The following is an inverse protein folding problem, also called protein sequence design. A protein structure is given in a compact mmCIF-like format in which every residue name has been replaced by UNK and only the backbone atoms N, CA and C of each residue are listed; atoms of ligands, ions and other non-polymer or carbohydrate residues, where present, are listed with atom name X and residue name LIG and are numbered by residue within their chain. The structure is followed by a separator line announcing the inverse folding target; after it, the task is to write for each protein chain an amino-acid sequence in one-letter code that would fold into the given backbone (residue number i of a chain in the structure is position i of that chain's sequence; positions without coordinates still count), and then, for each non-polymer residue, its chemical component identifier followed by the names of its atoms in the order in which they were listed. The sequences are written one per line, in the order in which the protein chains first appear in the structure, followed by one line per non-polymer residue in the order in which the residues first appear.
data_IF_667048780050
#
_entry.id   IF_667048780050
#
_cell.length_a   1.000
_cell.length_b   1.000
_cell.length_c   1.000
_cell.angle_alpha   90.00
_cell.angle_beta   90.00
_cell.angle_gamma   90.00
#
_symmetry.space_group_name_H-M   'P 1'
#
loop_
_entity.id
_entity.type
_entity.pdbx_description
1 polymer ?
#
# COMPACT_ATOMS: atom_id res chain seq x y z
N UNK A 1 7.21 -4.84 6.49
CA UNK A 1 9.02 -5.06 5.83
C UNK A 1 9.23 -3.42 5.37
N UNK A 2 7.96 -2.84 4.75
CA UNK A 2 8.98 -1.34 4.09
C UNK A 2 9.34 -0.35 5.23
N UNK A 3 8.89 -0.43 6.81
CA UNK A 3 9.34 0.63 7.85
C UNK A 3 11.02 -0.01 8.12
N UNK A 4 11.23 -0.70 8.02
CA UNK A 4 12.67 -1.42 8.39
C UNK A 4 13.43 -1.35 7.17
N UNK A 5 13.23 -1.70 5.82
CA UNK A 5 14.03 -0.84 4.63
C UNK A 5 14.54 0.11 4.85
N UNK A 6 13.57 1.26 5.17
CA UNK A 6 13.50 3.11 5.18
C UNK A 6 14.57 3.21 6.56
N UNK A 7 13.94 2.31 7.49
CA UNK A 7 15.10 2.76 8.97
C UNK A 7 16.38 1.94 8.73
N UNK A 8 16.79 0.59 7.81
CA UNK A 8 18.06 0.30 7.54
C UNK A 8 18.34 1.23 6.30
N UNK A 9 17.56 2.55 6.05
CA UNK A 9 18.78 3.34 4.93
C UNK A 9 18.83 2.90 3.70
N UNK A 10 17.84 2.16 3.08
CA UNK A 10 17.95 1.83 1.85
C UNK A 10 17.44 2.80 1.04
N UNK A 11 18.20 3.20 -0.04
CA UNK A 11 18.52 4.33 -0.75
C UNK A 11 18.22 4.22 -2.40
N UNK A 12 17.73 4.96 -3.14
CA UNK A 12 17.21 5.05 -4.63
C UNK A 12 15.99 3.73 -5.04
N UNK A 13 15.32 3.99 -3.76
CA UNK A 13 14.11 3.15 -4.00
C UNK A 13 13.02 4.44 -4.17
N UNK A 14 11.43 4.26 -4.29
CA UNK A 14 10.45 5.12 -3.75
C UNK A 14 9.57 3.81 -2.82
N UNK A 15 9.46 4.41 -1.92
CA UNK A 15 8.54 2.84 -1.16
C UNK A 15 7.09 3.88 -0.74
N UNK A 16 5.81 2.89 -1.67
CA UNK A 16 4.99 2.61 -1.58
C UNK A 16 3.59 1.80 -0.45
N UNK A 17 3.41 2.30 0.35
CA UNK A 17 2.53 1.46 1.14
C UNK A 17 1.48 1.60 0.50
N UNK A 18 0.53 0.10 0.43
CA UNK A 18 -0.57 0.04 0.16
C UNK A 18 -1.66 -0.98 1.17
N UNK A 19 -2.70 -0.41 1.78
CA UNK A 19 -3.19 -1.27 2.73
C UNK A 19 -5.08 -0.72 2.73
N UNK A 20 -5.78 -1.73 3.53
CA UNK A 20 -6.83 -1.35 3.45
C UNK A 20 -7.08 -0.44 5.19
N UNK A 21 -6.42 -1.09 6.24
CA UNK A 21 -6.20 -0.52 7.59
C UNK A 21 -5.34 1.06 7.30
N UNK A 22 -6.71 1.74 7.84
CA UNK A 22 -5.73 3.30 7.62
C UNK A 22 -5.01 3.89 8.63
N UNK A 23 -5.26 3.02 9.71
CA UNK A 23 -4.44 3.37 11.02
C UNK A 23 -2.85 2.86 10.78
N UNK A 24 -2.58 1.23 10.07
CA UNK A 24 -1.69 0.68 9.80
C UNK A 24 -0.86 1.72 8.96
N UNK A 25 -1.49 2.23 7.69
CA UNK A 25 -0.72 3.62 6.92
C UNK A 25 -0.57 4.99 7.68
N UNK A 26 -1.26 5.40 8.58
CA UNK A 26 -0.62 6.54 9.41
C UNK A 26 0.35 6.52 9.64
N UNK A 27 0.79 5.53 10.54
CA UNK A 27 2.35 4.84 10.79
C UNK A 27 3.21 4.35 10.38
N UNK A 28 3.15 4.14 8.74
CA UNK A 28 3.84 4.62 7.66
C UNK A 28 4.66 5.19 7.63
N UNK A 29 6.17 4.63 7.32
CA UNK A 29 6.85 5.57 6.32
C UNK A 29 7.63 5.72 5.04
N UNK A 30 6.42 5.61 4.50
CA UNK A 30 6.70 5.29 3.16
C UNK A 30 6.57 6.72 2.43
N UNK A 31 6.70 6.60 1.45
CA UNK A 31 6.53 7.97 0.76
C UNK A 31 5.17 8.42 -0.22
N UNK A 32 4.95 7.13 -0.57
CA UNK A 32 3.35 7.18 -0.64
C UNK A 32 2.83 6.31 -0.24
N UNK A 33 1.33 7.00 0.57
CA UNK A 33 0.25 6.10 1.20
C UNK A 33 -0.87 5.78 0.47
N UNK A 34 -1.21 4.34 0.18
CA UNK A 34 -2.45 4.18 -0.52
C UNK A 34 -3.40 3.82 0.10
N UNK A 35 -4.74 3.91 0.75
CA UNK A 35 -5.46 3.32 1.35
C UNK A 35 -6.20 2.87 0.36
N UNK A 36 -6.56 1.69 0.58
CA UNK A 36 -7.16 0.69 -0.36
C UNK A 36 -8.92 0.21 0.08
N UNK A 37 -9.75 0.09 -0.61
CA UNK A 37 -11.06 -0.49 -0.18
C UNK A 37 -11.91 0.38 0.50
N UNK A 38 -11.98 1.88 0.60
CA UNK A 38 -12.25 2.62 2.05
C UNK A 38 -14.02 2.34 2.03
N UNK A 39 -14.83 1.96 0.89
CA UNK A 39 -16.16 2.02 0.53
C UNK A 39 -16.15 0.52 1.50
N UNK A 40 -15.30 -0.09 1.20
CA UNK A 40 -15.72 -1.69 1.69
C UNK A 40 -15.12 -2.00 3.59
N UNK A 41 -14.27 -1.38 3.48
CA UNK A 41 -13.23 -1.51 5.13
C UNK A 41 -13.47 -0.54 6.07
N UNK A 42 -13.53 0.29 5.56
CA UNK A 42 -14.15 1.90 6.06
C UNK A 42 -12.75 2.34 6.78
N UNK A 43 -11.87 1.67 6.21
CA UNK A 43 -10.20 2.16 7.13
C UNK A 43 -9.90 0.91 7.99
N UNK A 44 -10.45 0.04 8.38
CA UNK A 44 -10.46 -1.13 9.52
C UNK A 44 -9.78 -2.14 9.13
N UNK A 45 -9.49 -2.26 7.63
CA UNK A 45 -8.95 -3.12 7.45
C UNK A 45 -9.39 -4.60 7.07
N UNK A 46 -8.62 -5.34 5.96
CA UNK A 46 -9.77 -6.59 5.14
C UNK A 46 -10.13 -8.03 6.02
N UNK A 47 -9.94 -7.38 7.35
CA UNK A 47 -10.30 -8.90 8.37
C UNK A 47 -10.22 -10.15 8.20
N UNK A 48 -8.54 -10.49 7.38
CA UNK A 48 -8.19 -11.27 7.27
C UNK A 48 -8.83 -12.09 6.29
N UNK A 49 -9.61 -11.63 5.45
CA UNK A 49 -10.52 -12.24 4.84
C UNK A 49 -9.80 -11.63 2.90
N UNK A 50 -8.72 -12.51 2.09
CA UNK A 50 -8.33 -12.25 1.24
C UNK A 50 -8.84 -11.72 0.07
N UNK A 51 -10.58 -12.22 -0.64
CA UNK A 51 -11.52 -11.85 -1.16
C UNK A 51 -11.85 -9.88 -1.23
N UNK A 52 -11.41 -9.94 0.76
CA UNK A 52 -12.08 -8.26 0.77
C UNK A 52 -10.74 -7.38 0.32
N UNK A 53 -9.55 -7.73 0.65
CA UNK A 53 -8.31 -7.43 0.16
C UNK A 53 -7.90 -7.11 -1.65
N UNK A 54 -8.46 -8.23 -2.73
CA UNK A 54 -8.68 -8.13 -3.57
C UNK A 54 -9.59 -7.10 -4.35
N UNK A 55 -10.71 -7.45 -3.66
CA UNK A 55 -11.98 -5.99 -4.52
C UNK A 55 -11.47 -4.94 -3.84
N UNK A 56 -10.79 -4.51 -2.69
CA UNK A 56 -9.99 -3.22 -2.31
C UNK A 56 -9.15 -2.60 -3.22
N UNK A 57 -8.13 -3.73 -3.65
CA UNK A 57 -7.20 -3.34 -4.71
C UNK A 57 -7.78 -3.18 -5.99
N UNK A 58 -8.65 -3.80 -6.43
CA UNK A 58 -9.29 -3.46 -7.82
C UNK A 58 -10.03 -2.16 -7.32
N UNK A 59 -10.82 -1.83 -6.56
CA UNK A 59 -11.50 -0.38 -6.10
C UNK A 59 -10.39 0.85 -6.51
N UNK A 60 -9.54 0.19 -5.96
CA UNK A 60 -8.12 1.73 -6.02
C UNK A 60 -6.91 1.18 -7.25
N UNK A 61 -7.32 0.57 -8.28
CA UNK A 61 -6.36 0.30 -9.60
C UNK A 61 -5.86 1.12 -9.73
N UNK A 62 -6.67 1.89 -10.29
CA UNK A 62 -6.13 3.08 -10.73
C UNK A 62 -5.08 4.08 -10.28
N UNK A 63 -5.26 4.18 -9.03
CA UNK A 63 -4.60 5.21 -7.49
C UNK A 63 -2.94 4.39 -7.94
N UNK A 64 -3.22 2.83 -7.76
CA UNK A 64 -1.96 1.80 -7.67
C UNK A 64 -1.29 2.15 -8.89
N UNK A 65 -1.74 1.92 -10.06
CA UNK A 65 -1.58 2.22 -11.58
C UNK A 65 -0.60 3.51 -11.73
N UNK A 66 -1.54 4.94 -11.42
CA UNK A 66 -0.59 6.30 -11.24
C UNK A 66 0.41 6.37 -10.29
N UNK A 67 0.63 5.73 -8.91
CA UNK A 67 1.75 5.35 -8.02
C UNK A 67 2.75 4.49 -8.85
N UNK A 68 2.63 3.99 -9.47
CA UNK A 68 3.39 2.50 -10.37
C UNK A 68 3.96 3.45 -11.65
N UNK A 69 3.09 4.76 -11.90
CA UNK A 69 3.83 5.05 -12.99
C UNK A 69 5.58 5.91 -13.34
N UNK A 70 6.31 5.70 -14.22
CA UNK A 70 7.67 5.59 -14.37
C UNK A 70 8.80 4.18 -13.79
N UNK A 71 8.14 3.68 -13.05
CA UNK A 71 9.11 2.84 -12.54
C UNK A 71 9.57 1.69 -13.76
N UNK A 72 10.70 1.58 -13.57
CA UNK A 72 11.38 0.41 -14.29
C UNK A 72 11.07 -0.72 -14.71
N UNK A 73 11.17 -0.73 -12.82
CA UNK A 73 10.89 -2.26 -11.85
C UNK A 73 10.19 -1.90 -10.67
N UNK A 74 9.45 -2.98 -10.15
CA UNK A 74 8.61 -3.16 -8.93
C UNK A 74 8.36 -4.38 -8.59
N UNK A 75 9.05 -4.08 -7.13
CA UNK A 75 9.06 -4.88 -5.80
C UNK A 75 7.96 -4.97 -4.99
N UNK A 76 6.97 -6.34 -5.34
CA UNK A 76 5.91 -6.39 -4.13
C UNK A 76 6.15 -7.33 -3.16
N UNK A 77 5.76 -6.70 -1.62
CA UNK A 77 6.24 -7.01 -0.33
C UNK A 77 4.68 -7.29 0.70
N UNK A 78 4.66 -8.42 1.22
CA UNK A 78 3.02 -8.25 1.74
C UNK A 78 3.45 -9.09 3.46
#
# INVERSE_FOLDING_TARGET
AINRMIEAGLKGVEFVAVNTDSQALWISKADKKIQVGEKLTKGLGAGADPEIGLKAAEENADEIKRALQGADMVFVTA
#
